data_IF_673200033384
#
_entry.id   IF_673200033384
#
_cell.length_a   1.000
_cell.length_b   1.000
_cell.length_c   1.000
_cell.angle_alpha   90.00
_cell.angle_beta   90.00
_cell.angle_gamma   90.00
#
_symmetry.space_group_name_H-M   'P 1'
#
loop_
_entity.id
_entity.type
_entity.pdbx_description
1 polymer ?
#
# COMPACT_ATOMS: atom_id res chain seq x y z
N UNK A 1 -6.14 -1.77 -10.09
CA UNK A 1 -4.98 -2.94 -9.59
C UNK A 1 -4.38 -3.78 -10.74
N UNK A 2 -5.06 -4.41 -11.19
CA UNK A 2 -3.67 -5.01 -12.46
C UNK A 2 -3.00 -4.26 -13.37
N UNK A 3 -3.39 -3.35 -13.64
CA UNK A 3 -2.33 -2.89 -14.87
C UNK A 3 -1.53 -1.95 -14.12
N UNK A 4 -1.90 -1.43 -12.84
CA UNK A 4 -0.12 -0.82 -12.28
C UNK A 4 0.56 -2.00 -11.76
N UNK A 5 0.36 -3.35 -11.39
CA UNK A 5 1.04 -4.35 -11.28
C UNK A 5 1.43 -4.90 -12.21
N UNK A 6 1.08 -4.63 -13.70
CA UNK A 6 1.66 -4.80 -15.06
C UNK A 6 2.87 -3.97 -14.95
N UNK A 7 2.18 -2.55 -15.19
CA UNK A 7 3.37 -1.50 -14.92
C UNK A 7 4.24 -1.49 -14.63
N UNK A 8 4.21 -2.35 -12.94
CA UNK A 8 5.40 -2.12 -12.25
C UNK A 8 6.54 -3.48 -12.45
N UNK A 9 5.33 -4.68 -12.64
CA UNK A 9 6.19 -5.59 -12.57
C UNK A 9 7.25 -5.70 -13.82
N UNK A 10 6.85 -4.80 -15.60
CA UNK A 10 7.44 -4.69 -16.25
C UNK A 10 8.65 -3.57 -16.09
N UNK A 11 8.50 -2.50 -15.29
CA UNK A 11 9.58 -1.56 -14.93
C UNK A 11 10.48 -2.09 -13.98
N UNK A 12 9.95 -2.75 -13.28
CA UNK A 12 10.54 -3.24 -11.93
C UNK A 12 12.01 -4.73 -12.87
N UNK A 13 11.34 -5.53 -13.74
CA UNK A 13 12.62 -6.14 -14.96
C UNK A 13 13.41 -5.26 -15.45
N UNK A 14 12.76 -3.59 -16.75
CA UNK A 14 13.46 -3.00 -16.77
C UNK A 14 14.61 -2.42 -15.65
N UNK A 15 14.34 -2.33 -14.63
CA UNK A 15 15.43 -1.59 -13.65
C UNK A 15 16.54 -2.76 -13.46
N UNK A 16 15.70 -3.70 -12.89
CA UNK A 16 16.89 -5.11 -12.35
C UNK A 16 17.66 -5.38 -13.91
N UNK A 17 16.81 -5.17 -15.57
CA UNK A 17 18.08 -5.66 -16.79
C UNK A 17 19.03 -4.37 -16.87
N UNK A 18 19.02 -3.17 -16.51
CA UNK A 18 19.59 -1.98 -16.56
C UNK A 18 20.52 -1.94 -15.33
N UNK A 19 20.55 -1.88 -14.36
CA UNK A 19 21.27 -2.93 -13.48
C UNK A 19 22.42 -3.67 -13.84
N UNK A 20 22.05 -4.70 -14.00
CA UNK A 20 22.66 -5.70 -14.40
C UNK A 20 23.80 -5.45 -15.70
N UNK A 21 23.01 -5.03 -16.34
CA UNK A 21 24.54 -4.15 -17.75
C UNK A 21 24.89 -3.30 -17.12
N UNK A 22 24.69 -2.24 -16.50
CA UNK A 22 25.69 -1.45 -15.95
C UNK A 22 26.71 -1.89 -15.00
N UNK A 23 26.19 -2.60 -13.68
CA UNK A 23 27.17 -3.75 -13.05
C UNK A 23 28.36 -4.38 -14.07
N UNK A 24 27.71 -5.24 -14.97
CA UNK A 24 28.89 -5.95 -15.58
C UNK A 24 30.00 -4.89 -16.61
N UNK A 25 29.36 -3.57 -16.93
CA UNK A 25 30.24 -2.79 -17.25
C UNK A 25 31.10 -2.26 -16.39
N UNK A 26 30.89 -2.31 -15.34
CA UNK A 26 31.34 -1.30 -14.26
C UNK A 26 30.84 0.08 -14.02
N UNK A 27 29.83 0.48 -14.62
CA UNK A 27 29.57 1.82 -14.83
C UNK A 27 28.26 2.11 -13.52
N UNK A 28 28.61 3.64 -13.79
CA UNK A 28 27.85 4.14 -12.11
C UNK A 28 26.27 3.78 -12.25
N UNK A 29 25.35 3.51 -10.95
CA UNK A 29 24.27 3.10 -11.46
C UNK A 29 23.40 4.29 -11.19
N UNK A 30 23.85 5.11 -10.22
CA UNK A 30 23.46 6.57 -9.71
C UNK A 30 24.48 7.19 -9.45
N UNK A 31 23.73 8.11 -9.55
CA UNK A 31 24.61 9.81 -9.56
C UNK A 31 25.06 9.82 -8.05
N UNK A 32 24.79 9.45 -6.94
CA UNK A 32 25.46 9.30 -5.38
C UNK A 32 26.23 8.11 -5.53
N UNK A 33 26.79 7.17 -6.47
CA UNK A 33 27.05 6.16 -6.26
C UNK A 33 28.28 6.27 -5.45
N UNK A 34 29.27 7.24 -5.36
CA UNK A 34 30.09 7.70 -4.76
C UNK A 34 30.12 8.24 -3.55
N UNK A 35 29.32 8.63 -3.36
CA UNK A 35 28.96 9.19 -1.91
C UNK A 35 28.23 8.33 -0.94
N UNK A 36 27.58 7.28 -0.86
CA UNK A 36 27.15 5.62 -0.57
C UNK A 36 28.04 4.25 -0.66
N UNK A 37 29.38 4.98 -0.84
CA UNK A 37 30.65 4.33 -0.58
C UNK A 37 30.42 2.84 -1.43
N UNK A 38 30.04 2.93 -2.85
CA UNK A 38 29.51 2.10 -3.64
C UNK A 38 28.39 0.95 -3.30
N UNK A 39 27.41 1.97 -1.90
CA UNK A 39 26.59 0.86 -2.11
C UNK A 39 25.43 0.99 -2.70
N UNK A 40 25.16 2.30 -3.49
CA UNK A 40 24.54 2.46 -4.46
C UNK A 40 23.92 1.88 -5.66
N UNK A 41 25.27 0.92 -5.92
CA UNK A 41 25.00 0.38 -6.99
C UNK A 41 24.17 -0.70 -6.67
N UNK A 42 23.28 -1.13 -5.17
CA UNK A 42 23.13 -2.12 -5.54
C UNK A 42 21.23 -1.82 -5.54
N UNK A 43 21.07 -0.22 -5.04
CA UNK A 43 19.84 0.14 -4.93
C UNK A 43 18.99 -0.03 -6.26
N UNK A 44 19.31 -0.18 -7.46
CA UNK A 44 18.11 -0.20 -8.40
C UNK A 44 18.00 -1.67 -8.52
N UNK A 45 18.69 -2.55 -8.14
CA UNK A 45 18.78 -4.39 -8.21
C UNK A 45 17.89 -4.54 -7.19
N UNK A 46 18.02 -4.20 -5.66
CA UNK A 46 17.05 -4.53 -4.67
C UNK A 46 15.70 -4.07 -4.81
N UNK A 47 15.03 -2.75 -5.78
CA UNK A 47 14.24 -1.97 -5.95
C UNK A 47 13.45 -2.83 -7.12
N UNK A 48 14.72 -3.46 -8.11
CA UNK A 48 13.84 -3.95 -9.38
C UNK A 48 12.95 -5.17 -8.73
N UNK A 49 13.84 -6.27 -8.55
CA UNK A 49 13.55 -7.15 -7.11
C UNK A 49 12.20 -7.45 -6.76
N UNK A 50 12.28 -5.95 -5.50
CA UNK A 50 11.23 -5.85 -4.82
C UNK A 50 10.22 -5.40 -5.76
N UNK A 51 10.21 -5.00 -6.54
CA UNK A 51 9.11 -3.95 -7.54
C UNK A 51 8.06 -5.58 -8.45
N UNK A 52 9.38 -6.22 -8.94
CA UNK A 52 8.77 -7.88 -9.40
C UNK A 52 7.63 -8.42 -8.54
N UNK A 53 8.62 -8.80 -7.66
CA UNK A 53 7.81 -9.65 -5.84
C UNK A 53 6.43 -9.01 -5.86
N UNK A 54 6.60 -7.70 -5.14
CA UNK A 54 5.24 -6.94 -4.73
C UNK A 54 4.29 -6.85 -5.64
N UNK A 55 4.61 -6.78 -7.38
CA UNK A 55 4.09 -6.96 -8.59
C UNK A 55 2.80 -7.81 -8.53
N UNK A 56 4.20 -9.59 -8.31
CA UNK A 56 3.14 -10.58 -8.09
C UNK A 56 2.05 -10.56 -7.25
N UNK A 57 2.70 -10.11 -5.84
CA UNK A 57 1.52 -10.68 -5.37
C UNK A 57 0.39 -9.69 -4.98
N UNK A 58 0.88 -8.33 -6.00
CA UNK A 58 -0.38 -7.46 -5.79
C UNK A 58 -1.55 -8.12 -7.16
N UNK A 59 -0.78 -8.84 -7.97
CA UNK A 59 -1.62 -9.82 -8.76
C UNK A 59 -2.11 -10.34 -8.38
N UNK A 60 -2.15 -11.58 -7.58
CA UNK A 60 -2.64 -13.08 -6.95
C UNK A 60 -3.85 -12.20 -5.78
N UNK A 61 -3.51 -10.97 -4.58
CA UNK A 61 -3.94 -10.38 -3.37
C UNK A 61 -5.10 -9.30 -3.89
N UNK A 62 -4.49 -8.56 -4.87
CA UNK A 62 -5.44 -7.62 -5.02
C UNK A 62 -5.92 -6.78 -4.20
N UNK A 63 -4.57 -6.56 -3.17
CA UNK A 63 -5.55 -5.94 -1.88
C UNK A 63 -4.62 -3.98 -1.92
N UNK A 64 -5.86 -3.28 -0.95
CA UNK A 64 -5.00 -2.04 -0.81
C UNK A 64 -3.94 -2.04 -0.62
N UNK A 65 -2.92 -2.63 0.72
CA UNK A 65 -1.97 -2.58 1.39
C UNK A 65 -1.25 -3.29 0.41
N UNK A 66 -1.55 -3.86 -0.51
CA UNK A 66 -0.19 -4.17 -1.80
C UNK A 66 -0.51 -2.82 -3.08
N UNK A 67 -1.66 -2.22 -2.78
CA UNK A 67 -1.40 -1.16 -3.87
C UNK A 67 -0.97 0.16 -3.38
N UNK A 68 -0.76 0.35 -1.70
CA UNK A 68 -0.20 1.29 -1.03
C UNK A 68 1.22 0.87 -1.34
N UNK A 69 2.02 -0.27 -1.36
CA UNK A 69 3.21 -1.31 -1.66
C UNK A 69 3.63 -0.76 -3.04
N UNK A 70 3.00 -0.68 -3.78
CA UNK A 70 3.08 -0.31 -5.54
C UNK A 70 3.33 1.10 -5.58
N UNK A 71 2.67 1.99 -4.89
CA UNK A 71 2.78 3.57 -4.49
C UNK A 71 4.37 3.75 -4.12
N UNK A 72 4.36 3.07 -2.86
CA UNK A 72 5.60 3.02 -2.67
C UNK A 72 7.22 2.79 -3.74
N UNK A 73 6.69 1.71 -3.92
CA UNK A 73 7.74 1.57 -5.79
C UNK A 73 8.02 2.50 -6.32
N UNK A 74 6.83 3.15 -6.64
CA UNK A 74 6.63 4.17 -7.63
C UNK A 74 7.46 5.56 -7.36
N UNK A 75 7.39 5.88 -5.47
CA UNK A 75 8.00 6.57 -5.32
C UNK A 75 9.07 6.92 -5.05
N UNK A 76 9.24 5.30 -4.78
CA UNK A 76 11.25 5.59 -4.11
C UNK A 76 12.56 5.17 -5.87
N UNK A 77 11.26 5.21 -7.25
CA UNK A 77 11.79 5.20 -8.26
C UNK A 77 12.14 6.25 -8.39
N UNK A 78 11.12 6.82 -8.66
CA UNK A 78 11.30 8.58 -8.87
C UNK A 78 12.17 8.77 -8.48
N UNK A 79 12.30 8.84 -6.68
CA UNK A 79 13.33 9.46 -5.91
C UNK A 79 15.00 9.27 -6.57
N UNK A 80 15.31 7.99 -6.44
CA UNK A 80 16.68 7.38 -7.26
C UNK A 80 16.68 7.82 -8.46
N UNK A 81 15.65 7.69 -9.70
CA UNK A 81 15.96 7.73 -11.24
C UNK A 81 15.50 9.40 -11.32
N UNK A 82 15.06 9.94 -10.65
CA UNK A 82 15.05 11.31 -10.86
C UNK A 82 16.20 12.45 -11.01
N UNK A 83 16.71 12.43 -10.10
CA UNK A 83 18.47 12.87 -10.08
C UNK A 83 19.44 12.45 -10.94
N UNK A 84 18.90 11.16 -11.52
CA UNK A 84 20.54 10.56 -12.58
C UNK A 84 19.85 10.87 -13.61
N UNK A 85 18.25 10.77 -13.84
CA UNK A 85 17.98 11.30 -15.45
C UNK A 85 18.75 12.80 -15.33
N UNK A 86 18.01 14.01 -14.80
CA UNK A 86 18.17 15.53 -14.74
C UNK A 86 20.01 15.26 -14.69
N UNK A 87 20.93 14.90 -13.58
CA UNK A 87 22.08 15.17 -13.53
C UNK A 87 23.33 14.65 -14.40
N UNK A 88 23.18 13.32 -14.34
CA UNK A 88 23.94 12.71 -15.48
C UNK A 88 23.21 12.55 -16.80
N UNK A 89 22.39 12.70 -17.35
CA UNK A 89 21.54 13.42 -18.77
C UNK A 89 22.16 12.01 -19.61
N UNK A 90 21.83 12.47 -20.72
CA UNK A 90 21.91 11.46 -22.05
C UNK A 90 23.38 10.57 -22.45
N UNK A 91 24.35 11.34 -21.43
CA UNK A 91 25.73 10.53 -21.35
C UNK A 91 25.23 8.99 -21.13
N UNK A 92 24.69 8.70 -19.52
CA UNK A 92 24.33 7.63 -19.10
C UNK A 92 22.99 6.77 -19.20
N UNK A 93 22.52 7.26 -20.70
CA UNK A 93 21.39 6.61 -21.79
C UNK A 93 19.69 6.64 -20.69
N UNK A 94 19.63 7.35 -19.55
CA UNK A 94 18.34 7.27 -18.80
C UNK A 94 17.36 7.59 -19.73
N UNK A 95 16.14 7.44 -19.79
CA UNK A 95 15.20 7.37 -20.71
C UNK A 95 14.23 8.62 -19.84
N UNK A 96 13.83 9.52 -20.09
CA UNK A 96 12.92 10.25 -19.09
C UNK A 96 11.73 9.54 -19.15
N UNK A 97 11.21 9.03 -20.22
CA UNK A 97 9.71 8.61 -20.17
C UNK A 97 9.79 7.34 -19.31
N UNK A 98 10.74 6.94 -18.32
CA UNK A 98 10.47 5.85 -17.22
C UNK A 98 9.89 6.73 -16.16
N UNK A 99 10.27 7.69 -15.69
CA UNK A 99 10.00 9.16 -14.93
C UNK A 99 8.84 9.20 -15.26
N UNK A 100 8.14 9.90 -16.44
CA UNK A 100 6.85 9.80 -16.62
C UNK A 100 6.19 8.67 -16.36
N UNK A 101 6.50 7.56 -16.85
CA UNK A 101 5.46 6.64 -16.42
C UNK A 101 5.59 6.18 -14.73
N UNK A 102 6.47 6.41 -13.92
CA UNK A 102 6.21 6.05 -12.75
C UNK A 102 5.61 7.19 -12.15
N UNK A 103 5.62 8.14 -12.62
CA UNK A 103 5.02 9.55 -11.84
C UNK A 103 3.52 9.11 -12.41
N UNK A 104 3.13 8.44 -13.59
CA UNK A 104 1.64 8.43 -13.68
C UNK A 104 1.03 7.11 -12.61
N UNK A 105 2.03 6.47 -12.37
CA UNK A 105 1.57 5.44 -11.76
C UNK A 105 1.27 5.38 -10.15
N UNK A 106 2.11 6.43 -10.32
CA UNK A 106 1.97 7.05 -8.99
C UNK A 106 0.98 7.82 -8.28
N UNK A 107 0.27 8.83 -9.42
CA UNK A 107 -1.02 9.32 -9.48
C UNK A 107 -2.37 8.09 -9.16
N UNK A 108 -2.27 7.10 -10.12
CA UNK A 108 -3.10 6.19 -10.41
C UNK A 108 -3.25 5.64 -9.27
N UNK A 109 -2.13 5.66 -8.38
CA UNK A 109 -1.96 4.38 -7.16
C UNK A 109 -2.61 5.46 -6.34
N UNK A 110 -2.28 7.03 -6.02
CA UNK A 110 -3.12 7.55 -5.05
C UNK A 110 -4.52 8.01 -5.10
N UNK A 111 -5.12 8.12 -6.49
CA UNK A 111 -6.48 8.27 -6.63
C UNK A 111 -6.91 7.04 -5.98
N UNK A 112 -6.96 5.44 -6.71
CA UNK A 112 -7.11 4.76 -5.95
C UNK A 112 -7.29 3.99 -4.58
N UNK A 113 -6.25 4.57 -4.15
CA UNK A 113 -6.29 4.46 -2.14
C UNK A 113 -6.70 5.61 -1.73
N UNK A 114 -6.58 6.73 -2.46
CA UNK A 114 -8.08 7.55 -1.92
C UNK A 114 -9.70 6.50 -2.28
N UNK A 115 -9.74 6.71 -3.50
CA UNK A 115 -10.94 6.59 -3.03
C UNK A 115 -11.48 4.45 -2.50
N UNK A 116 -10.36 3.71 -2.34
CA UNK A 116 -10.51 2.70 -1.56
C UNK A 116 -10.92 2.64 0.03
N UNK A 117 -10.38 3.96 0.46
CA UNK A 117 -10.50 4.33 1.94
C UNK A 117 -11.79 4.86 2.36
N UNK A 118 -12.28 5.74 1.14
CA UNK A 118 -13.67 6.04 1.39
C UNK A 118 -14.56 5.45 1.23
N UNK A 119 -14.66 3.97 0.39
CA UNK A 119 -15.18 3.08 -0.18
C UNK A 119 -14.79 2.12 1.49
N UNK A 120 -14.16 2.50 2.44
CA UNK A 120 -14.10 1.33 3.55
C UNK A 120 -14.89 2.16 4.48
N UNK A 121 -14.90 3.41 4.02
CA UNK A 121 -15.78 4.45 5.77
C UNK A 121 -17.14 3.95 5.18
N UNK A 122 -17.51 4.15 3.45
CA UNK A 122 -19.08 3.83 3.47
C UNK A 122 -19.49 2.38 3.42
N UNK A 123 -18.47 1.23 3.60
CA UNK A 123 -19.05 -0.45 3.91
C UNK A 123 -18.84 -0.28 5.60
N UNK A 124 -17.81 0.71 6.26
CA UNK A 124 -17.99 0.71 7.75
C UNK A 124 -19.40 1.37 8.21
N UNK A 125 -19.51 2.18 7.12
CA UNK A 125 -20.93 2.69 7.97
C UNK A 125 -22.16 1.95 7.72
N UNK A 126 -22.50 1.13 6.85
CA UNK A 126 -23.68 0.13 6.35
C UNK A 126 -23.54 -0.73 7.83
N UNK A 127 -22.44 -1.44 7.75
CA UNK A 127 -22.33 -2.68 9.14
C UNK A 127 -22.53 -2.23 10.41
N UNK A 128 -21.94 -1.02 10.70
CA UNK A 128 -22.52 -0.46 11.56
C UNK A 128 -24.24 -0.04 12.28
N UNK A 129 -24.37 0.20 10.86
CA UNK A 129 -26.11 0.76 10.89
C UNK A 129 -26.89 -0.63 11.18
N UNK A 130 -26.90 -2.00 10.43
CA UNK A 130 -27.27 -3.04 10.25
C UNK A 130 -27.21 -3.27 11.81
N UNK A 131 -25.54 -3.64 12.37
CA UNK A 131 -25.80 -3.94 13.90
C UNK A 131 -26.98 -2.82 14.90
N UNK A 132 -26.63 -1.80 14.57
CA UNK A 132 -27.55 -0.78 15.39
C UNK A 132 -28.65 -1.31 15.53
N UNK A 133 -29.45 -1.35 14.07
CA UNK A 133 -30.67 -1.54 13.63
C UNK A 133 -31.10 -3.19 14.50
N UNK A 134 -30.18 -3.95 14.47
CA UNK A 134 -30.71 -5.76 15.29
C UNK A 134 -30.24 -5.35 16.70
N UNK A 135 -29.29 -4.37 17.32
CA UNK A 135 -29.30 -4.50 18.47
C UNK A 135 -30.62 -3.24 19.06
N UNK A 136 -31.10 -2.34 18.32
CA UNK A 136 -32.41 -1.44 18.58
C UNK A 136 -33.41 -2.71 18.64
N UNK A 137 -33.36 -3.73 17.72
CA UNK A 137 -35.15 -4.44 17.71
C UNK A 137 -34.98 -5.83 18.47
N UNK A 138 -33.83 -6.18 19.28
CA UNK A 138 -33.66 -7.21 20.02
C UNK A 138 -34.11 -6.61 21.51
N UNK A 139 -33.70 -4.98 21.57
CA UNK A 139 -33.95 -4.71 22.84
C UNK A 139 -35.65 -3.98 22.81
N UNK A 140 -36.11 -3.89 22.12
CA UNK A 140 -37.66 -3.55 21.83
C UNK A 140 -38.46 -4.95 21.92
N UNK A 141 -37.81 -6.41 21.93
CA UNK A 141 -38.05 -7.49 22.36
C UNK A 141 -37.95 -7.87 23.82
N UNK A 142 -37.09 -6.98 24.50
CA UNK A 142 -36.56 -7.53 25.72
C UNK A 142 -37.56 -6.39 26.40
N UNK A 143 -38.30 -5.70 26.03
CA UNK A 143 -39.17 -4.64 27.06
C UNK A 143 -40.55 -4.77 26.87
N UNK A 144 -41.02 -5.88 26.21
CA UNK A 144 -42.20 -6.54 25.85
C UNK A 144 -42.85 -7.43 26.81
N UNK A 145 -41.99 -7.60 28.29
CA UNK A 145 -42.08 -8.57 28.45
C UNK A 145 -41.75 -8.36 30.87
N UNK A 146 -42.11 -7.38 30.91
CA UNK A 146 -42.12 -6.35 32.41
C UNK A 146 -43.14 -6.94 33.25
N UNK A 147 -43.66 -8.19 33.30
CA UNK A 147 -44.57 -8.90 33.50
C UNK A 147 -44.07 -10.32 34.74
N UNK A 148 -43.09 -9.48 35.72
CA UNK A 148 -42.51 -10.48 36.95
C UNK A 148 -42.18 -9.61 38.18
N UNK A 149 -43.10 -9.63 39.13
CA UNK A 149 -42.99 -9.08 40.42
C UNK A 149 -41.34 -9.30 40.43
N UNK A 150 -40.62 -8.32 41.52
CA UNK A 150 -39.51 -8.20 41.81
C UNK A 150 -39.67 -9.25 43.12
N UNK A 151 -38.79 -10.56 43.83
CA UNK A 151 -39.05 -10.19 45.14
C UNK A 151 -38.74 -9.10 46.34
N UNK A 152 -39.26 -8.98 47.55
CA UNK A 152 -39.29 -8.30 48.54
C UNK A 152 -38.08 -8.43 49.29
N UNK A 153 -37.38 -7.68 49.03
CA UNK A 153 -35.97 -7.71 49.91
C UNK A 153 -36.10 -7.13 51.59
N UNK A 154 -36.92 -7.99 52.48
CA UNK A 154 -37.23 -7.86 53.98
C UNK A 154 -37.13 -9.12 54.37
N UNK A 155 -36.30 -9.36 54.84
CA UNK A 155 -35.51 -10.47 56.57
C UNK A 155 -33.95 -10.33 56.37
N UNK A 156 -33.35 -9.53 56.66
CA UNK A 156 -32.10 -9.93 57.79
C UNK A 156 -32.64 -10.91 59.11
N UNK A 157 -31.58 -11.42 59.12
CA UNK A 157 -31.41 -11.90 60.90
C UNK A 157 -29.85 -11.74 61.24
N UNK A 158 -29.50 -10.69 62.03
CA UNK A 158 -29.20 -10.78 63.47
C UNK A 158 -27.76 -11.20 63.61
N UNK A 159 -26.97 -10.95 63.97
CA UNK A 159 -25.17 -10.78 64.31
C UNK A 159 -26.06 -11.90 66.02
N UNK A 160 -24.97 -12.82 66.34
CA UNK A 160 -23.71 -13.06 67.64
C UNK A 160 -22.82 -14.12 67.04
#
# INVERSE_FOLDING_TARGET
MIAIALVNLIMGGYFLYDALIRLSANQSLLIFDEYLGGFGRYIPIVLGISMIISSMILLIKKSTGMLFVAYIHSFLALLFYTPSVFYSGIKERYSPWILVLQFSVLIVSTILLYTSKEQGKGRASILRKDSYDEYRTSMKQYKGDDSNPRPDSSKGPKAK
#
